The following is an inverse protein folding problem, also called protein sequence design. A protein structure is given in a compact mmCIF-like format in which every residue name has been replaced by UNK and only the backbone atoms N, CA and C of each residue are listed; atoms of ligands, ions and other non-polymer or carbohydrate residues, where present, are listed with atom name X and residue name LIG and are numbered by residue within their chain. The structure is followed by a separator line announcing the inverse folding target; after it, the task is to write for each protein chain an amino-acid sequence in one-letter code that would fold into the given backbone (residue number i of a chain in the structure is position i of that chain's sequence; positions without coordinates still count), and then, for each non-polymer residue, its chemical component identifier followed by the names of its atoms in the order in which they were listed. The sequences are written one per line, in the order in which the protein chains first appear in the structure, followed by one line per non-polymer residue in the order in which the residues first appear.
data_IF_741511033099
#
_entry.id   IF_741511033099
#
_cell.length_a   1.000
_cell.length_b   1.000
_cell.length_c   1.000
_cell.angle_alpha   90.00
_cell.angle_beta   90.00
_cell.angle_gamma   90.00
#
_symmetry.space_group_name_H-M   'P 1'
#
loop_
_entity.id
_entity.type
_entity.pdbx_description
1 polymer ?
#
# COMPACT_ATOMS: atom_id res chain seq x y z
N UNK A 1 -11.94 5.45 -5.93
CA UNK A 1 -11.44 4.37 -6.25
C UNK A 1 -10.80 3.91 -7.57
N UNK A 2 -9.96 4.17 -7.84
CA UNK A 2 -9.15 3.31 -9.53
C UNK A 2 -9.74 2.49 -9.95
N UNK A 3 -10.62 2.89 -11.53
CA UNK A 3 -11.52 2.22 -12.20
C UNK A 3 -10.95 1.77 -13.59
N UNK A 4 -9.19 1.74 -12.95
CA UNK A 4 -8.54 1.25 -14.34
C UNK A 4 -8.68 1.72 -15.65
N UNK A 5 -9.54 3.05 -15.94
CA UNK A 5 -9.77 3.77 -17.21
C UNK A 5 -8.14 4.04 -17.92
N UNK A 6 -7.83 3.74 -17.21
CA UNK A 6 -6.17 4.60 -18.17
C UNK A 6 -5.52 5.34 -18.59
N UNK A 7 -6.16 6.74 -18.22
CA UNK A 7 -6.14 8.33 -18.25
C UNK A 7 -4.73 8.50 -17.80
N UNK A 8 -4.34 7.63 -16.62
CA UNK A 8 -3.02 8.49 -16.48
C UNK A 8 -1.93 7.84 -17.01
N UNK A 9 -2.08 6.69 -17.59
CA UNK A 9 -1.47 5.75 -18.82
C UNK A 9 -1.06 6.94 -19.59
N UNK A 10 -2.06 6.87 -20.22
CA UNK A 10 -1.86 8.24 -21.18
C UNK A 10 -1.26 9.28 -21.17
N UNK A 11 -1.35 9.98 -19.82
CA UNK A 11 -0.90 10.85 -19.71
C UNK A 11 0.66 11.39 -18.91
N UNK A 12 1.16 10.22 -18.25
CA UNK A 12 2.30 9.76 -17.53
C UNK A 12 3.39 10.22 -18.82
N UNK A 13 3.76 11.43 -18.08
CA UNK A 13 5.21 12.30 -18.95
C UNK A 13 6.68 11.00 -19.32
N UNK A 14 6.40 10.60 -17.83
CA UNK A 14 7.89 9.59 -18.21
C UNK A 14 7.90 8.15 -18.65
N UNK A 15 6.86 7.96 -18.69
CA UNK A 15 5.74 6.30 -19.10
C UNK A 15 6.01 5.44 -17.92
N UNK A 16 5.64 6.20 -17.02
CA UNK A 16 6.10 5.00 -15.47
C UNK A 16 4.72 4.08 -14.90
N UNK A 17 3.68 4.85 -16.37
CA UNK A 17 2.79 3.75 -15.92
C UNK A 17 2.21 2.90 -17.25
N UNK A 18 1.89 1.44 -17.10
CA UNK A 18 1.56 1.17 -17.82
C UNK A 18 0.60 0.83 -17.68
N UNK A 19 -0.64 -0.01 -19.05
CA UNK A 19 -1.39 -1.40 -18.87
C UNK A 19 -1.52 -2.67 -19.07
N UNK A 20 -1.56 -3.63 -17.94
CA UNK A 20 -0.84 -4.85 -17.44
C UNK A 20 -1.66 -5.70 -18.45
N UNK A 21 -1.73 -6.99 -18.82
CA UNK A 21 -2.23 -7.71 -19.89
C UNK A 21 -4.11 -8.28 -18.53
N UNK A 22 -3.55 -8.14 -17.89
CA UNK A 22 -4.29 -8.01 -16.40
C UNK A 22 -5.59 -7.21 -16.59
N UNK A 23 -5.43 -5.85 -17.40
CA UNK A 23 -6.34 -4.56 -17.28
C UNK A 23 -6.08 -3.74 -16.35
N UNK A 24 -4.82 -4.10 -15.40
CA UNK A 24 -4.32 -3.04 -14.64
C UNK A 24 -4.20 -2.36 -14.61
N UNK A 25 -4.03 -0.68 -14.05
CA UNK A 25 -2.43 -0.18 -13.97
C UNK A 25 -1.56 -0.44 -13.21
N UNK A 26 0.08 -0.82 -14.35
CA UNK A 26 1.07 -1.42 -13.38
C UNK A 26 1.66 0.13 -13.18
N UNK A 27 2.59 0.24 -12.65
CA UNK A 27 3.60 1.71 -11.54
C UNK A 27 5.29 0.88 -11.76
N UNK A 28 6.05 1.77 -12.37
CA UNK A 28 7.35 1.52 -12.50
C UNK A 28 7.64 2.48 -11.64
N UNK A 29 8.47 2.36 -10.73
CA UNK A 29 8.99 3.44 -9.65
C UNK A 29 10.02 4.28 -9.99
N UNK A 30 11.13 3.24 -10.69
CA UNK A 30 11.93 3.90 -11.20
C UNK A 30 12.40 4.84 -12.55
N UNK A 31 11.23 4.60 -12.92
CA UNK A 31 10.65 5.74 -13.83
C UNK A 31 9.74 6.77 -13.70
N UNK A 32 9.35 7.04 -12.31
CA UNK A 32 8.92 7.61 -11.71
C UNK A 32 9.38 9.43 -11.66
N UNK A 33 9.32 10.51 -11.98
CA UNK A 33 9.59 11.86 -11.70
C UNK A 33 9.12 12.44 -10.56
N UNK A 34 7.61 11.85 -10.29
CA UNK A 34 6.57 12.43 -8.78
C UNK A 34 6.07 13.61 -9.24
N UNK A 35 5.61 13.73 -10.61
CA UNK A 35 4.95 14.98 -10.88
C UNK A 35 3.65 15.60 -10.96
N UNK A 36 2.84 14.63 -10.00
CA UNK A 36 1.70 13.87 -9.71
C UNK A 36 0.82 14.40 -11.08
N UNK A 37 1.09 14.20 -12.41
CA UNK A 37 0.34 14.49 -13.60
C UNK A 37 -0.78 13.23 -13.16
N UNK A 38 -0.21 12.50 -12.85
CA UNK A 38 -1.34 10.75 -12.77
C UNK A 38 -2.40 11.04 -11.89
N UNK A 39 -2.23 11.59 -10.74
CA UNK A 39 -3.41 12.40 -9.87
C UNK A 39 -4.29 13.08 -10.42
N UNK A 40 -3.62 14.40 -10.81
CA UNK A 40 -4.36 15.67 -11.61
C UNK A 40 -5.00 14.98 -12.63
N UNK A 41 -5.13 14.15 -13.69
CA UNK A 41 -5.72 13.80 -13.92
C UNK A 41 -6.60 12.69 -14.21
N UNK A 42 -6.62 12.10 -13.01
CA UNK A 42 -7.61 11.04 -12.45
C UNK A 42 -9.32 11.75 -12.16
N UNK A 43 -10.05 11.21 -12.89
CA UNK A 43 -11.51 11.49 -12.82
C UNK A 43 -12.00 11.04 -11.69
N UNK A 44 -11.28 10.26 -11.02
CA UNK A 44 -11.65 9.88 -9.72
C UNK A 44 -11.36 9.42 -8.65
N UNK A 45 -10.25 11.04 -8.76
CA UNK A 45 -9.17 11.00 -7.50
C UNK A 45 -8.40 9.75 -6.62
N UNK A 46 -8.31 9.24 -7.68
CA UNK A 46 -7.15 7.94 -7.25
C UNK A 46 -5.59 7.88 -7.46
N UNK A 47 -4.81 7.36 -6.92
CA UNK A 47 -3.44 7.61 -7.54
C UNK A 47 -3.02 5.54 -7.94
N UNK A 48 -2.56 5.61 -9.09
CA UNK A 48 -1.93 4.40 -9.81
C UNK A 48 -0.60 4.04 -9.12
N UNK A 49 -0.08 4.88 -8.08
CA UNK A 49 1.24 4.88 -7.79
C UNK A 49 1.26 3.67 -6.40
N UNK A 50 0.87 2.22 -6.86
CA UNK A 50 0.49 1.18 -5.83
C UNK A 50 1.52 0.47 -6.55
N UNK A 51 2.25 -0.47 -5.00
CA UNK A 51 3.02 -1.37 -5.27
C UNK A 51 2.68 -2.80 -4.85
N UNK A 52 2.08 -4.11 -5.43
CA UNK A 52 2.06 -5.37 -5.06
C UNK A 52 3.54 -5.71 -3.99
N UNK A 53 3.33 -5.87 -3.03
CA UNK A 53 3.74 -6.40 -1.96
C UNK A 53 3.68 -7.41 -0.96
N UNK A 54 4.44 -8.88 -0.43
CA UNK A 54 4.12 -9.55 0.54
C UNK A 54 4.46 -9.04 2.03
N UNK A 55 3.48 -9.33 3.24
CA UNK A 55 3.95 -8.75 4.75
C UNK A 55 5.85 -8.68 4.63
N UNK A 56 6.69 -9.88 4.30
CA UNK A 56 8.14 -9.76 4.61
C UNK A 56 8.72 -8.37 3.86
N UNK A 57 8.19 -8.81 2.75
CA UNK A 57 9.07 -7.36 1.58
C UNK A 57 8.68 -5.99 2.16
N UNK A 58 7.95 -5.74 3.12
CA UNK A 58 7.36 -4.28 3.93
C UNK A 58 8.06 -4.98 4.59
N UNK A 59 8.42 -5.74 5.70
CA UNK A 59 8.68 -5.61 6.90
C UNK A 59 10.70 -5.69 6.64
N UNK A 60 11.17 -5.98 5.68
CA UNK A 60 12.56 -5.45 5.11
C UNK A 60 12.61 -4.00 5.32
N UNK A 61 11.41 -3.49 4.82
CA UNK A 61 12.11 -1.89 5.07
C UNK A 61 11.48 -1.12 6.37
N UNK A 62 10.82 -1.98 6.65
CA UNK A 62 10.70 -1.81 8.59
C UNK A 62 11.91 -1.92 8.89
N UNK A 63 12.70 -3.25 8.74
CA UNK A 63 13.60 -3.42 9.70
C UNK A 63 14.54 -2.33 9.30
N UNK A 64 14.95 -1.49 8.49
CA UNK A 64 16.27 -0.64 8.05
C UNK A 64 15.29 0.84 9.04
N UNK A 65 14.46 0.74 9.68
CA UNK A 65 14.45 1.69 10.77
C UNK A 65 14.40 1.53 11.91
N UNK A 66 14.29 -0.03 12.74
CA UNK A 66 14.11 -0.30 13.87
C UNK A 66 15.31 0.68 14.86
N UNK A 67 15.86 1.15 14.45
CA UNK A 67 17.47 1.83 15.56
C UNK A 67 16.27 2.90 16.11
N UNK A 68 15.45 4.02 15.02
CA UNK A 68 14.97 4.68 15.41
C UNK A 68 13.34 4.67 15.86
N UNK A 69 12.71 3.68 15.27
CA UNK A 69 11.32 3.85 15.62
C UNK A 69 11.12 2.89 16.73
N UNK A 70 9.51 3.13 17.48
CA UNK A 70 9.50 1.81 18.66
C UNK A 70 8.18 1.09 18.04
N UNK A 71 7.70 1.20 16.66
CA UNK A 71 6.10 0.28 16.83
C UNK A 71 5.88 1.03 14.84
N UNK A 72 4.92 0.20 14.59
CA UNK A 72 4.61 0.62 13.28
C UNK A 72 2.90 0.93 13.69
N UNK A 73 2.71 2.20 12.84
CA UNK A 73 1.08 1.87 12.69
C UNK A 73 0.51 1.65 11.60
N UNK A 74 -0.18 1.22 10.54
CA UNK A 74 -1.20 0.42 9.45
C UNK A 74 -2.74 1.44 9.30
N UNK A 75 -2.57 2.32 8.25
CA UNK A 75 -3.77 2.65 7.96
C UNK A 75 -3.99 2.52 6.91
N UNK A 76 -4.98 3.56 6.14
CA UNK A 76 -5.13 3.48 4.57
C UNK A 76 -6.06 4.43 4.16
N UNK A 77 -7.19 3.28 3.36
CA UNK A 77 -8.65 2.94 3.14
C UNK A 77 -9.18 2.63 4.14
N UNK A 78 -9.14 1.44 4.00
CA UNK A 78 -9.53 0.11 4.94
C UNK A 78 -8.57 -0.84 5.19
N UNK A 79 -7.56 -0.83 6.71
CA UNK A 79 -6.84 -1.57 6.40
C UNK A 79 -7.20 -3.19 6.82
N UNK A 80 -8.24 -3.08 7.52
CA UNK A 80 -8.76 -4.51 8.05
C UNK A 80 -9.67 -5.02 6.74
N UNK A 81 -9.86 -4.89 5.30
CA UNK A 81 -9.28 -5.33 4.28
C UNK A 81 -8.38 -6.89 3.44
N UNK A 82 -7.60 -6.49 4.39
CA UNK A 82 -6.32 -7.25 4.84
C UNK A 82 -5.81 -7.77 5.83
N UNK A 83 -7.11 -8.77 6.64
CA UNK A 83 -6.20 -9.22 7.98
C UNK A 83 -5.32 -10.08 7.85
N UNK A 84 -5.32 -11.33 6.88
CA UNK A 84 -4.10 -11.64 6.46
C UNK A 84 -2.78 -11.02 6.16
N UNK A 85 -2.65 -10.39 5.77
CA UNK A 85 -1.49 -9.11 5.68
C UNK A 85 -0.95 -8.57 7.24
N UNK A 86 -1.95 -8.37 7.25
CA UNK A 86 -2.03 -7.41 8.84
C UNK A 86 -1.21 -8.04 9.95
N UNK A 87 -1.53 -9.60 10.27
CA UNK A 87 -1.18 -10.72 11.28
C UNK A 87 0.15 -11.15 10.71
N UNK A 88 0.05 -11.27 9.60
CA UNK A 88 1.45 -11.44 9.33
C UNK A 88 2.62 -10.32 9.40
N UNK A 89 2.27 -9.25 9.12
CA UNK A 89 3.01 -7.99 9.22
C UNK A 89 3.37 -7.96 10.99
N UNK A 90 2.39 -8.15 11.59
CA UNK A 90 2.78 -7.25 12.77
C UNK A 90 3.33 -9.12 13.50
N UNK A 91 3.13 -9.48 13.37
CA UNK A 91 3.79 -10.92 13.35
C UNK A 91 5.49 -11.09 13.76
N UNK A 92 5.52 -10.29 12.40
CA UNK A 92 7.60 -10.18 12.05
C UNK A 92 7.73 -8.61 13.34
N UNK A 93 7.17 -7.97 13.48
CA UNK A 93 7.52 -6.87 13.97
C UNK A 93 7.58 -7.17 15.34
N UNK A 94 6.20 -7.75 16.08
CA UNK A 94 6.36 -8.19 17.51
C UNK A 94 7.71 -8.97 17.99
N UNK A 95 8.01 -10.13 17.11
CA UNK A 95 9.41 -11.13 16.72
C UNK A 95 10.91 -9.93 17.31
N UNK A 96 10.39 -8.95 16.93
CA UNK A 96 11.73 -7.42 16.91
C UNK A 96 11.49 -6.62 17.96
N UNK A 97 10.37 -6.97 18.77
CA UNK A 97 9.85 -5.93 20.14
C UNK A 97 8.96 -4.91 19.78
N UNK A 98 8.96 -4.35 18.44
CA UNK A 98 7.83 -3.47 18.04
C UNK A 98 6.69 -3.29 18.10
N UNK A 99 5.77 -2.56 18.91
CA UNK A 99 4.97 -1.68 18.73
C UNK A 99 3.61 -1.99 17.64
N UNK A 100 2.51 -2.67 17.69
CA UNK A 100 1.69 -2.65 16.64
C UNK A 100 0.84 -1.99 16.57
N UNK A 101 -0.15 -0.84 15.73
CA UNK A 101 -1.16 -0.18 15.60
C UNK A 101 -1.96 -0.21 14.23
N UNK A 102 -3.41 0.00 14.95
CA UNK A 102 -4.11 -0.40 13.46
C UNK A 102 -5.26 1.07 13.74
N UNK A 103 -5.29 1.39 12.91
CA UNK A 103 -5.85 3.07 12.67
C UNK A 103 -7.35 2.56 11.58
N UNK A 104 -8.42 1.47 11.95
CA UNK A 104 -9.48 1.07 10.96
C UNK A 104 -10.67 2.24 11.19
N UNK A 105 -11.46 1.91 9.77
CA UNK A 105 -12.52 2.56 10.35
C UNK A 105 -13.55 1.67 10.92
N UNK A 106 -13.36 0.57 11.39
CA UNK A 106 -14.63 -0.60 12.43
C UNK A 106 -15.50 -0.96 11.07
N UNK A 107 -15.37 -0.92 10.16
CA UNK A 107 -16.32 -1.76 8.91
C UNK A 107 -16.31 -3.07 9.21
N UNK A 108 -14.64 -3.54 9.53
CA UNK A 108 -14.59 -5.06 9.58
C UNK A 108 -14.73 -5.54 10.75
N UNK A 109 -15.42 -6.27 11.70
CA UNK A 109 -15.25 -6.85 12.96
C UNK A 109 -13.99 -7.53 13.72
N UNK A 110 -13.41 -6.89 14.46
CA UNK A 110 -11.74 -7.26 15.04
C UNK A 110 -12.52 -8.95 15.66
N UNK A 111 -13.67 -9.45 16.09
CA UNK A 111 -13.54 -10.75 16.66
C UNK A 111 -13.37 -11.70 16.00
N UNK A 112 -13.27 -11.38 14.75
CA UNK A 112 -13.06 -12.43 13.44
C UNK A 112 -11.60 -12.93 13.49
N UNK A 113 -10.44 -11.70 14.22
CA UNK A 113 -9.03 -11.73 13.66
C UNK A 113 -8.96 -11.54 15.12
N UNK A 114 -8.46 -12.20 15.93
CA UNK A 114 -8.41 -12.58 17.79
C UNK A 114 -6.74 -12.50 17.81
N UNK A 115 -5.83 -12.76 16.82
CA UNK A 115 -4.14 -12.53 16.85
C UNK A 115 -3.83 -11.00 16.51
N UNK A 116 -4.51 -10.08 15.78
CA UNK A 116 -4.52 -8.87 15.50
C UNK A 116 -4.59 -8.20 17.06
#
# INVERSE_FOLDING_TARGET
MCVQCGTCVKNCPAGALSMGTDGKVKFDPAKCVQCDTCIHVCPNDSSPRTCEMTPEEVYERVKKQIPFIRGISVSGGECMLQPEFLTELFRLAKKDGLGTLIDSNGMVPFENYPEL
#
